data_IF_395346495899
#
_entry.id   IF_395346495899
#
_cell.length_a   1.000
_cell.length_b   1.000
_cell.length_c   1.000
_cell.angle_alpha   90.00
_cell.angle_beta   90.00
_cell.angle_gamma   90.00
#
_symmetry.space_group_name_H-M   'P 1'
#
loop_
_entity.id
_entity.type
_entity.pdbx_description
1 polymer ?
#
# COMPACT_ATOMS: atom_id res chain seq x y z
N UNK A 1 -8.91 12.23 14.50
CA UNK A 1 -10.61 12.95 13.81
C UNK A 1 -10.57 14.40 14.88
N UNK A 2 -11.07 15.08 13.89
CA UNK A 2 -11.03 16.62 13.98
C UNK A 2 -12.91 17.13 14.42
N UNK A 3 -12.58 17.76 15.34
CA UNK A 3 -14.17 18.62 15.65
C UNK A 3 -14.11 19.99 15.65
N UNK A 4 -14.60 20.73 14.99
CA UNK A 4 -14.84 22.47 15.13
C UNK A 4 -16.09 22.51 15.05
N UNK A 5 -16.28 23.11 16.59
CA UNK A 5 -17.30 23.32 17.37
C UNK A 5 -17.86 24.47 16.61
N UNK A 6 -17.46 25.95 16.16
CA UNK A 6 -17.82 26.46 15.79
C UNK A 6 -18.17 26.57 13.84
N UNK A 7 -17.89 25.48 13.02
CA UNK A 7 -18.10 24.88 12.07
C UNK A 7 -19.46 23.83 12.04
N UNK A 8 -19.18 23.79 13.29
CA UNK A 8 -19.82 21.96 13.28
C UNK A 8 -19.69 20.86 12.32
N UNK A 9 -18.85 21.25 12.42
CA UNK A 9 -17.74 19.77 10.91
C UNK A 9 -17.46 18.66 12.00
N UNK A 10 -17.18 17.64 11.51
CA UNK A 10 -16.60 16.42 11.98
C UNK A 10 -15.63 16.61 10.69
N UNK A 11 -14.53 16.07 11.14
CA UNK A 11 -13.52 15.39 10.06
C UNK A 11 -12.55 14.19 10.17
N UNK A 12 -12.33 13.40 9.63
CA UNK A 12 -11.75 12.12 9.75
C UNK A 12 -10.42 12.26 9.26
N UNK A 13 -9.36 12.69 10.01
CA UNK A 13 -7.87 12.60 9.40
C UNK A 13 -7.35 11.46 8.88
N UNK A 14 -6.97 11.12 7.94
CA UNK A 14 -6.17 9.80 8.11
C UNK A 14 -4.75 10.26 8.59
N UNK A 15 -4.15 9.28 9.10
CA UNK A 15 -2.84 9.50 9.59
C UNK A 15 -2.21 7.71 9.79
N UNK A 16 -1.66 7.19 9.11
CA UNK A 16 -1.11 5.93 8.72
C UNK A 16 0.12 5.35 10.03
N UNK A 17 0.58 6.81 10.58
CA UNK A 17 1.67 6.63 11.86
C UNK A 17 1.36 7.66 12.50
N UNK A 18 1.27 7.78 13.40
CA UNK A 18 0.77 8.66 14.87
C UNK A 18 1.41 8.30 16.11
N UNK A 19 2.21 9.39 16.76
CA UNK A 19 2.82 9.18 18.37
C UNK A 19 1.10 9.59 19.19
N UNK A 20 0.45 8.37 20.34
CA UNK A 20 0.67 8.71 21.40
C UNK A 20 0.74 8.75 22.39
N UNK A 21 0.99 9.91 23.18
CA UNK A 21 0.96 10.04 24.98
C UNK A 21 0.19 9.14 26.02
N UNK A 22 0.49 8.30 26.02
CA UNK A 22 -0.92 7.74 27.02
C UNK A 22 -1.26 8.32 28.03
N UNK A 23 -0.23 9.40 28.88
CA UNK A 23 -0.53 10.00 29.68
C UNK A 23 -1.41 11.01 29.56
N UNK A 24 -1.14 12.23 28.97
CA UNK A 24 -1.73 13.30 28.27
C UNK A 24 -2.92 13.11 27.31
N UNK A 25 -2.85 11.82 26.49
CA UNK A 25 -3.90 11.76 25.57
C UNK A 25 -3.90 12.57 23.85
N UNK A 26 -2.47 13.34 24.39
CA UNK A 26 -2.20 13.94 23.02
C UNK A 26 -1.66 13.07 21.87
N UNK A 27 -1.79 13.49 20.57
CA UNK A 27 -1.28 12.91 19.33
C UNK A 27 -0.99 13.36 18.99
N UNK A 28 0.20 12.88 17.89
CA UNK A 28 0.86 14.11 16.42
C UNK A 28 1.21 13.15 15.86
N UNK A 29 0.82 13.40 14.60
CA UNK A 29 1.31 12.70 13.11
C UNK A 29 2.42 12.21 12.88
N UNK A 30 2.89 11.48 12.54
CA UNK A 30 4.46 11.37 11.84
C UNK A 30 4.73 11.47 10.98
N UNK A 31 5.76 12.47 10.48
CA UNK A 31 5.58 12.62 9.02
C UNK A 31 6.64 12.01 8.25
N UNK A 32 6.24 11.11 6.76
CA UNK A 32 7.16 10.22 5.95
C UNK A 32 7.48 11.08 5.07
N UNK A 33 8.49 10.10 4.26
CA UNK A 33 8.83 10.78 2.71
C UNK A 33 8.14 10.30 2.18
N UNK A 34 7.26 10.39 0.48
CA UNK A 34 6.34 9.81 0.05
C UNK A 34 7.50 9.68 -1.47
N UNK A 35 7.28 8.44 -1.81
CA UNK A 35 7.89 8.07 -2.89
C UNK A 35 6.73 7.50 -3.85
N UNK A 36 6.60 8.70 -5.30
CA UNK A 36 5.67 8.36 -5.93
C UNK A 36 5.46 7.14 -7.12
N UNK A 37 4.16 6.54 -7.81
CA UNK A 37 4.51 5.37 -8.27
C UNK A 37 4.95 6.10 -9.65
N UNK A 38 4.62 6.97 -9.90
CA UNK A 38 5.20 7.35 -11.47
C UNK A 38 6.64 7.12 -11.93
N UNK A 39 7.89 7.40 -10.76
CA UNK A 39 8.78 7.50 -10.79
C UNK A 39 9.55 6.07 -10.28
N UNK A 40 8.47 4.95 -9.99
CA UNK A 40 8.93 3.86 -10.12
C UNK A 40 9.38 3.17 -11.40
N UNK A 41 10.12 2.07 -11.26
CA UNK A 41 10.22 0.97 -12.74
C UNK A 41 8.97 -0.05 -12.70
N UNK A 42 8.57 -0.89 -13.36
CA UNK A 42 7.67 -2.35 -13.96
C UNK A 42 8.59 -2.44 -14.67
N UNK A 43 8.41 -4.33 -14.22
CA UNK A 43 8.69 -5.36 -14.95
C UNK A 43 7.71 -6.60 -15.44
N UNK A 44 8.16 -7.08 -16.53
CA UNK A 44 7.22 -8.03 -16.88
C UNK A 44 5.66 -7.52 -17.48
N UNK A 45 4.45 -7.99 -17.14
CA UNK A 45 3.58 -7.16 -17.48
C UNK A 45 3.04 -5.98 -16.96
N UNK A 46 3.53 -5.74 -15.85
CA UNK A 46 3.28 -4.85 -14.83
C UNK A 46 3.42 -3.27 -15.78
N UNK A 47 2.53 -2.22 -15.34
CA UNK A 47 2.61 -1.18 -16.09
C UNK A 47 2.13 0.31 -15.37
N UNK A 48 2.70 1.15 -15.82
CA UNK A 48 1.46 2.60 -15.31
C UNK A 48 0.50 2.60 -16.09
N UNK A 49 -0.42 2.98 -15.50
CA UNK A 49 -1.63 3.28 -15.80
C UNK A 49 -2.50 5.03 -15.46
N UNK A 50 -3.12 5.15 -16.67
CA UNK A 50 -3.87 6.88 -16.04
C UNK A 50 -4.93 6.55 -15.35
N UNK A 51 -5.12 7.18 -14.17
CA UNK A 51 -5.46 7.05 -13.01
C UNK A 51 -5.81 8.86 -12.51
N UNK A 52 -6.82 9.32 -12.87
CA UNK A 52 -6.95 10.55 -12.25
C UNK A 52 -7.26 10.39 -10.32
N UNK A 53 -7.42 9.37 -10.08
CA UNK A 53 -7.51 9.17 -8.62
C UNK A 53 -6.37 9.16 -8.06
N UNK A 54 -5.11 8.45 -8.82
CA UNK A 54 -4.02 8.37 -8.55
C UNK A 54 -3.24 9.44 -7.84
N UNK A 55 -2.29 9.51 -7.42
CA UNK A 55 -1.16 10.44 -6.99
C UNK A 55 -0.72 10.54 -8.46
N UNK A 56 -0.25 11.99 -8.83
CA UNK A 56 0.11 12.10 -10.01
C UNK A 56 -0.69 11.88 -11.05
N UNK A 57 -1.72 11.12 -11.02
CA UNK A 57 -2.70 11.06 -12.40
C UNK A 57 -1.81 9.48 -12.80
N UNK A 58 -1.37 8.78 -11.70
CA UNK A 58 -0.73 7.44 -11.99
C UNK A 58 -1.05 6.39 -11.47
N UNK A 59 -0.90 5.29 -11.82
CA UNK A 59 -1.30 3.99 -10.99
C UNK A 59 -0.57 3.00 -11.44
N UNK A 60 0.14 2.16 -10.68
CA UNK A 60 0.81 1.13 -11.27
C UNK A 60 -0.04 0.15 -10.74
N UNK A 61 -0.10 -1.08 -12.22
CA UNK A 61 -1.03 -2.28 -12.06
C UNK A 61 0.00 -3.17 -13.06
N UNK A 62 -0.81 -4.44 -12.94
CA UNK A 62 -0.67 -5.84 -13.83
C UNK A 62 0.22 -6.46 -12.83
N UNK A 63 0.07 -6.07 -11.59
CA UNK A 63 1.51 -7.11 -10.42
C UNK A 63 1.01 -8.36 -10.50
N UNK A 64 1.77 -9.23 -10.53
CA UNK A 64 1.32 -10.87 -10.80
C UNK A 64 2.65 -11.86 -10.41
N UNK A 65 2.70 -12.30 -9.43
CA UNK A 65 3.54 -13.03 -9.35
C UNK A 65 4.95 -12.43 -9.18
N UNK A 66 5.76 -13.33 -8.82
CA UNK A 66 7.56 -12.78 -9.00
C UNK A 66 7.71 -12.03 -10.26
N UNK A 67 7.37 -12.23 -11.38
CA UNK A 67 7.91 -12.03 -12.77
C UNK A 67 7.36 -10.58 -12.98
N UNK A 68 6.24 -9.90 -12.70
CA UNK A 68 5.33 -8.73 -13.23
C UNK A 68 5.48 -8.08 -11.96
N UNK A 69 6.21 -7.00 -11.43
CA UNK A 69 6.67 -6.67 -10.46
C UNK A 69 7.05 -4.86 -10.48
N UNK A 70 6.77 -4.17 -9.85
CA UNK A 70 7.07 -3.10 -9.32
C UNK A 70 8.02 -2.39 -8.73
N UNK A 71 9.22 -1.64 -8.81
CA UNK A 71 10.10 -1.10 -7.91
C UNK A 71 10.31 -0.05 -7.62
N UNK A 72 10.28 0.41 -6.56
CA UNK A 72 10.60 1.98 -6.31
C UNK A 72 11.93 1.96 -5.55
N UNK A 73 12.74 2.96 -5.75
CA UNK A 73 14.32 3.09 -5.80
C UNK A 73 14.50 4.53 -4.51
N UNK A 74 16.09 4.64 -4.73
CA UNK A 74 16.65 5.36 -3.89
C UNK A 74 15.89 5.52 -2.41
N UNK A 75 15.21 4.51 -1.76
CA UNK A 75 14.51 4.70 -1.00
C UNK A 75 15.70 4.94 0.94
N UNK A 76 15.39 6.05 1.18
CA UNK A 76 16.55 6.50 2.34
C UNK A 76 15.91 5.35 3.49
N UNK A 77 16.99 4.14 4.17
CA UNK A 77 17.05 3.45 5.18
C UNK A 77 17.55 3.86 6.59
N UNK A 78 17.54 3.63 7.20
CA UNK A 78 18.06 4.00 8.89
C UNK A 78 19.60 3.17 9.35
N UNK A 79 19.63 1.87 8.58
CA UNK A 79 19.73 0.55 9.07
C UNK A 79 18.82 0.14 10.48
N UNK A 80 17.50 0.38 10.70
CA UNK A 80 16.84 0.50 12.02
C UNK A 80 15.04 -0.23 11.23
N UNK A 81 14.24 -1.00 11.71
CA UNK A 81 13.15 -1.08 11.50
C UNK A 81 12.38 0.23 11.30
N UNK A 82 11.52 0.34 9.79
CA UNK A 82 10.81 1.56 9.52
C UNK A 82 9.69 1.17 8.85
N UNK A 83 8.58 2.48 9.30
CA UNK A 83 7.16 2.06 8.79
C UNK A 83 7.12 2.35 7.42
N UNK A 84 6.61 1.92 6.40
CA UNK A 84 6.22 1.67 4.80
C UNK A 84 4.87 1.75 4.72
N UNK A 85 4.32 2.93 4.59
CA UNK A 85 2.99 2.88 4.02
C UNK A 85 2.71 2.66 2.81
N UNK A 86 1.84 1.40 2.15
CA UNK A 86 1.93 1.33 0.78
C UNK A 86 0.17 1.53 0.37
N UNK A 87 -0.16 2.61 -0.43
CA UNK A 87 -1.03 3.13 -1.04
C UNK A 87 -1.48 2.56 -2.25
N UNK A 88 -2.68 1.79 -1.87
CA UNK A 88 -3.22 0.74 -2.85
C UNK A 88 -4.18 0.74 -3.62
N UNK A 89 -5.27 0.64 -4.43
CA UNK A 89 -6.37 0.26 -4.84
C UNK A 89 -6.63 -1.53 -5.27
N UNK A 90 -7.53 -1.99 -4.12
CA UNK A 90 -7.78 -3.30 -4.97
C UNK A 90 -9.75 -3.40 -4.95
N UNK A 91 -9.62 -3.59 -6.29
CA UNK A 91 -10.88 -3.65 -6.67
C UNK A 91 -12.13 -5.09 -6.82
N UNK A 92 -11.30 -6.14 -6.32
CA UNK A 92 -11.86 -7.26 -6.34
C UNK A 92 -12.93 -7.31 -5.09
N UNK A 93 -14.23 -7.95 -5.44
CA UNK A 93 -14.80 -7.81 -4.07
C UNK A 93 -14.43 -9.69 -3.10
N UNK A 94 -14.64 -8.96 -1.81
CA UNK A 94 -13.66 -9.93 -1.07
C UNK A 94 -15.17 -10.96 -0.74
N UNK A 95 -16.31 -10.96 -1.80
CA UNK A 95 -17.55 -11.77 -0.96
C UNK A 95 -18.56 -10.97 -0.56
N UNK A 96 -18.60 -9.86 -0.49
CA UNK A 96 -19.64 -9.41 0.54
C UNK A 96 -20.51 -8.77 -0.77
N UNK A 97 -20.52 -8.58 -1.85
CA UNK A 97 -21.56 -8.07 -2.69
C UNK A 97 -21.08 -6.42 -2.77
N UNK A 98 -20.81 -5.81 -2.67
CA UNK A 98 -20.55 -4.19 -2.60
C UNK A 98 -19.57 -3.60 -3.28
N UNK A 99 -19.19 -4.68 -4.40
CA UNK A 99 -18.50 -3.74 -5.55
C UNK A 99 -18.86 -4.01 -6.84
N UNK A 100 -19.46 -3.26 -7.37
CA UNK A 100 -20.07 -2.85 -9.01
C UNK A 100 -19.07 -3.46 -10.18
N UNK A 101 -19.36 -4.52 -10.20
CA UNK A 101 -18.01 -5.01 -11.28
C UNK A 101 -17.12 -6.02 -10.47
N UNK A 102 -17.38 -6.39 -9.61
CA UNK A 102 -16.47 -7.33 -8.70
C UNK A 102 -16.32 -8.56 -9.05
N UNK A 103 -14.65 -9.21 -9.08
CA UNK A 103 -15.26 -10.71 -9.46
C UNK A 103 -14.51 -11.34 -8.32
N UNK A 104 -15.09 -12.50 -7.70
CA UNK A 104 -16.51 -13.68 -8.45
C UNK A 104 -17.79 -12.82 -7.91
N UNK A 105 -18.71 -13.13 -8.45
CA UNK A 105 -20.01 -12.76 -8.46
C UNK A 105 -21.15 -12.56 -6.90
N UNK A 106 -21.79 -11.47 -6.76
CA UNK A 106 -22.16 -10.92 -5.52
C UNK A 106 -23.27 -11.30 -4.94
N UNK A 107 -23.48 -12.80 -4.95
CA UNK A 107 -24.42 -13.26 -4.13
C UNK A 107 -24.18 -14.73 -3.76
N UNK A 108 -23.58 -14.99 -2.71
CA UNK A 108 -23.59 -16.63 -2.12
C UNK A 108 -21.46 -17.01 -2.47
N UNK A 109 -21.56 -15.80 -2.44
CA UNK A 109 -19.44 -15.83 -2.10
C UNK A 109 -19.24 -16.00 -1.08
N UNK A 110 -17.98 -17.04 -0.57
CA UNK A 110 -17.36 -17.12 0.37
C UNK A 110 -16.50 -15.55 0.60
N UNK A 111 -16.35 -15.56 2.07
CA UNK A 111 -14.85 -14.28 2.54
C UNK A 111 -13.63 -15.21 1.74
N UNK A 112 -13.05 -14.12 1.25
CA UNK A 112 -11.67 -14.30 0.29
C UNK A 112 -10.58 -13.19 -0.05
N UNK A 113 -9.60 -13.04 0.97
CA UNK A 113 -8.45 -11.92 0.46
C UNK A 113 -8.29 -12.08 -0.89
N UNK A 114 -8.83 -11.35 -1.85
CA UNK A 114 -8.00 -11.33 -3.40
C UNK A 114 -7.00 -11.00 -3.50
N UNK A 115 -6.30 -10.29 -3.02
CA UNK A 115 -4.78 -9.31 -3.48
C UNK A 115 -3.66 -9.22 -2.48
N UNK A 116 -2.70 -10.23 -2.24
CA UNK A 116 -1.53 -10.53 -1.53
C UNK A 116 -0.37 -9.97 -2.31
N UNK A 117 0.40 -8.99 -2.26
CA UNK A 117 1.35 -8.21 -2.88
C UNK A 117 2.65 -9.34 -1.98
N UNK A 118 3.61 -9.38 -2.78
CA UNK A 118 5.08 -10.01 -1.69
C UNK A 118 5.86 -8.60 -2.01
N UNK A 119 6.54 -8.30 -0.44
CA UNK A 119 7.79 -7.37 -0.73
C UNK A 119 8.86 -7.54 -0.45
N UNK A 120 9.91 -7.59 -1.26
CA UNK A 120 11.04 -7.60 -1.24
C UNK A 120 12.28 -6.13 -1.30
N UNK A 121 12.65 -6.14 -0.12
CA UNK A 121 13.97 -5.29 0.15
C UNK A 121 14.81 -5.82 -0.39
N UNK A 122 15.41 -4.94 -1.56
CA UNK A 122 17.14 -4.86 -1.51
C UNK A 122 17.62 -6.23 -2.98
N UNK A 123 16.06 -6.62 -2.89
CA UNK A 123 16.54 -8.31 -4.38
C UNK A 123 16.44 -9.20 -2.67
N UNK A 124 16.33 -8.91 -1.95
CA UNK A 124 16.58 -10.22 -1.15
C UNK A 124 15.38 -11.21 -0.95
N UNK A 125 15.31 -12.19 -1.31
CA UNK A 125 14.61 -13.18 -2.00
C UNK A 125 13.93 -13.99 -0.89
N UNK A 126 15.50 -14.57 0.00
CA UNK A 126 15.18 -15.55 1.16
C UNK A 126 13.99 -14.80 2.10
N UNK A 127 13.90 -13.20 2.39
CA UNK A 127 12.90 -12.52 3.15
C UNK A 127 12.02 -11.76 2.14
N UNK A 128 10.88 -12.82 2.38
CA UNK A 128 9.65 -12.21 1.46
C UNK A 128 8.77 -11.51 2.79
N UNK A 129 8.23 -10.43 2.21
CA UNK A 129 7.21 -9.80 3.59
C UNK A 129 5.98 -9.62 2.60
N UNK A 130 4.87 -10.31 3.27
CA UNK A 130 3.26 -10.08 2.95
C UNK A 130 2.63 -9.16 3.12
N UNK A 131 2.48 -8.16 1.81
CA UNK A 131 1.15 -7.51 2.18
C UNK A 131 -0.14 -7.24 1.71
N UNK A 132 -1.05 -7.90 3.40
CA UNK A 132 -2.60 -7.76 2.55
C UNK A 132 -2.87 -6.48 2.38
N UNK A 133 -3.88 -6.89 1.47
CA UNK A 133 -4.05 -5.65 0.33
C UNK A 133 -6.21 -6.20 0.38
N UNK A 134 -6.50 -5.55 1.26
CA UNK A 134 -8.31 -5.53 1.35
C UNK A 134 -8.90 -4.72 0.42
N UNK A 135 -10.06 -4.87 0.20
CA UNK A 135 -10.42 -4.02 -1.10
C UNK A 135 -10.87 -2.78 -0.72
N UNK A 136 -10.75 -1.78 -1.98
CA UNK A 136 -10.69 -0.36 -1.77
C UNK A 136 -11.80 0.39 -2.47
N UNK A 137 -12.56 -0.63 -3.23
CA UNK A 137 -13.02 0.26 -4.18
C UNK A 137 -12.92 1.24 -5.39
N UNK A 138 -13.18 0.51 -6.08
CA UNK A 138 -13.04 1.77 -7.62
C UNK A 138 -12.41 2.59 -7.72
N UNK A 139 -11.28 3.69 -7.75
CA UNK A 139 -11.43 5.38 -7.97
C UNK A 139 -11.17 5.38 -6.26
N UNK A 140 -10.63 4.56 -5.31
CA UNK A 140 -10.33 4.96 -3.81
C UNK A 140 -8.96 4.02 -3.22
N UNK A 141 -8.50 4.94 -2.82
CA UNK A 141 -6.65 4.33 -2.29
C UNK A 141 -7.01 4.33 -0.73
N UNK A 142 -6.55 3.61 -0.35
CA UNK A 142 -6.26 2.96 1.19
C UNK A 142 -5.01 3.01 0.69
N UNK A 143 -4.23 2.57 2.24
CA UNK A 143 -2.65 2.41 2.90
C UNK A 143 -2.87 1.18 3.52
N UNK A 144 -1.78 0.18 3.35
CA UNK A 144 -1.19 -0.71 4.51
C UNK A 144 -0.03 -0.43 4.52
N UNK A 145 0.13 -0.25 6.26
CA UNK A 145 1.82 -0.63 6.68
C UNK A 145 2.46 -1.71 6.68
N UNK A 146 4.08 -1.95 6.38
CA UNK A 146 4.54 -3.23 6.85
C UNK A 146 5.77 -2.29 7.77
N UNK A 147 6.47 -2.82 8.93
CA UNK A 147 7.89 -2.46 8.99
C UNK A 147 8.54 -2.97 8.29
N UNK A 148 9.70 -2.33 7.97
CA UNK A 148 10.62 -2.93 6.84
C UNK A 148 12.52 -2.78 7.51
N UNK A 149 13.32 -3.60 7.49
CA UNK A 149 14.52 -3.11 7.53
C UNK A 149 15.09 -2.90 6.49
N UNK A 150 15.05 -1.19 6.59
CA UNK A 150 16.44 -0.59 5.28
C UNK A 150 17.14 -0.29 5.54
N UNK A 151 18.24 -1.02 5.09
CA UNK A 151 19.72 -0.61 4.92
C UNK A 151 20.24 1.15 4.96
N UNK A 152 21.30 1.32 5.77
CA UNK A 152 21.43 2.53 6.39
C UNK A 152 21.95 3.25 4.64
N UNK A 153 20.92 4.24 4.37
CA UNK A 153 21.39 4.86 3.10
C UNK A 153 20.42 5.37 2.25
N UNK A 154 20.80 5.75 0.88
CA UNK A 154 19.73 6.12 0.15
C UNK A 154 19.31 5.17 -1.07
N UNK A 155 20.40 3.95 -0.94
CA UNK A 155 19.99 3.32 -1.88
C UNK A 155 19.12 1.56 -1.94
N UNK A 156 18.29 1.96 -1.32
CA UNK A 156 17.30 0.67 -1.07
C UNK A 156 16.46 0.78 -1.92
N UNK A 157 15.87 -0.76 -2.06
CA UNK A 157 14.65 -0.77 -3.09
C UNK A 157 13.90 -1.44 -2.28
N UNK A 158 12.63 -1.28 -3.00
CA UNK A 158 11.40 -1.95 -2.66
C UNK A 158 10.55 -2.04 -3.68
N UNK A 159 10.95 -3.92 -4.10
CA UNK A 159 9.55 -4.30 -4.53
C UNK A 159 8.92 -5.17 -4.74
N UNK A 160 7.91 -4.76 -5.23
CA UNK A 160 6.78 -5.59 -5.47
C UNK A 160 5.81 -6.36 -6.34
N UNK A 161 5.82 -7.57 -5.82
CA UNK A 161 5.22 -8.29 -6.75
C UNK A 161 3.95 -9.19 -6.42
N UNK A 162 3.16 -9.93 -6.90
CA UNK A 162 2.20 -10.95 -6.47
C UNK A 162 2.46 -11.96 -5.63
N UNK A 163 1.51 -12.45 -4.91
CA UNK A 163 1.76 -13.54 -3.83
C UNK A 163 0.50 -14.63 -3.51
N UNK A 164 1.02 -15.47 -3.51
CA UNK A 164 0.00 -16.67 -3.15
C UNK A 164 -1.35 -16.54 -2.34
N UNK A 165 -2.49 -16.44 -2.61
CA UNK A 165 -3.52 -16.05 -1.96
C UNK A 165 -3.89 -17.08 -1.02
N UNK A 166 -3.36 -18.54 -1.56
CA UNK A 166 -4.85 -19.79 -1.58
C UNK A 166 -5.20 -20.05 -3.00
N UNK A 167 -5.52 -19.11 -4.04
CA UNK A 167 -6.27 -19.11 -5.12
C UNK A 167 -5.16 -18.52 -6.43
N UNK A 168 -4.79 -17.30 -6.42
CA UNK A 168 -4.32 -16.45 -7.49
C UNK A 168 -2.98 -15.90 -6.76
N UNK A 169 -2.33 -15.33 -7.70
CA UNK A 169 -0.92 -14.61 -7.62
C UNK A 169 -1.20 -13.26 -7.40
N UNK A 170 -1.96 -12.24 -7.45
CA UNK A 170 -2.18 -10.82 -7.62
C UNK A 170 -1.86 -9.77 -6.81
N UNK A 171 -0.89 -8.69 -7.00
CA UNK A 171 -1.13 -8.18 -5.99
C UNK A 171 -2.05 -6.88 -6.84
N UNK A 172 -2.68 -6.33 -5.59
CA UNK A 172 -2.95 -4.59 -5.68
C UNK A 172 -2.36 -3.90 -6.49
N UNK A 173 -3.51 -2.60 -6.75
CA UNK A 173 -2.51 -1.41 -7.78
C UNK A 173 -1.89 -0.83 -6.63
N UNK A 174 -0.83 -0.63 -7.01
CA UNK A 174 -0.04 0.62 -6.28
C UNK A 174 0.00 2.41 -6.98
N UNK A 175 -0.43 2.90 -5.93
CA UNK A 175 0.08 4.19 -6.34
C UNK A 175 1.04 4.91 -5.26
N UNK A 176 1.46 4.68 -4.40
CA UNK A 176 2.57 5.37 -3.67
C UNK A 176 3.02 4.42 -2.18
N UNK A 177 4.27 4.93 -2.21
CA UNK A 177 4.66 4.46 -0.57
C UNK A 177 5.17 5.48 0.17
N UNK A 178 4.78 5.41 1.26
CA UNK A 178 5.53 6.45 2.48
C UNK A 178 6.31 5.80 3.44
N UNK A 179 7.37 6.32 3.43
CA UNK A 179 8.50 5.91 4.54
C UNK A 179 8.92 6.88 5.46
N UNK A 180 8.31 6.24 6.78
CA UNK A 180 8.59 7.01 8.32
C UNK A 180 9.72 6.84 8.68
N UNK A 181 10.19 8.04 9.53
CA UNK A 181 11.35 7.57 10.43
C UNK A 181 11.49 6.73 11.18
N UNK A 182 12.58 6.15 12.22
CA UNK A 182 12.51 4.76 12.67
C UNK A 182 11.99 5.69 14.11
N UNK A 183 11.68 4.54 14.89
CA UNK A 183 11.16 5.03 16.61
C UNK A 183 12.53 5.09 17.09
#
# INVERSE_FOLDING_TARGET
MNIDDKKKTLELEWHDVYDLNVKTGEWKPVKGKTYYGKDATTAGDAFKQEANFGSDGVILTGIYGNDSTVTFHNIEGTGKPQWVSFYYQNIDDMGFGDQPQGSPDRIGGSWQLRRISSVVVNGNTENVETLYQRDTHKGIILSAPLQLTLEKGKKNTITIGGLYNGFDYKGADIDRIVVYPPE
#
